data_IF_124492795278
#
_entry.id   IF_124492795278
#
_cell.length_a   1.000
_cell.length_b   1.000
_cell.length_c   1.000
_cell.angle_alpha   90.00
_cell.angle_beta   90.00
_cell.angle_gamma   90.00
#
_symmetry.space_group_name_H-M   'P 1'
#
loop_
_entity.id
_entity.type
_entity.pdbx_description
1 polymer ?
#
# COMPACT_ATOMS: atom_id res chain seq x y z
N UNK A 1 10.35 -19.89 0.46
CA UNK A 1 10.52 -18.53 1.41
C UNK A 1 8.83 -18.33 1.86
N UNK A 2 8.74 -18.02 2.60
CA UNK A 2 7.49 -17.89 3.77
C UNK A 2 6.94 -16.65 3.21
N UNK A 3 5.90 -15.84 2.78
CA UNK A 3 4.80 -15.10 2.59
C UNK A 3 5.17 -13.70 3.20
N UNK A 4 5.75 -13.59 4.34
CA UNK A 4 6.24 -12.75 5.52
C UNK A 4 7.54 -12.36 5.40
N UNK A 5 8.63 -13.43 4.81
CA UNK A 5 9.69 -12.81 4.40
C UNK A 5 9.62 -12.10 3.08
N UNK A 6 8.80 -12.61 1.84
CA UNK A 6 8.71 -11.85 0.88
C UNK A 6 8.20 -10.25 1.17
N UNK A 7 6.92 -10.12 1.97
CA UNK A 7 7.13 -9.06 2.81
C UNK A 7 7.68 -8.17 2.98
N UNK A 8 8.42 -8.68 3.82
CA UNK A 8 9.34 -8.05 4.71
C UNK A 8 10.59 -7.11 3.67
N UNK A 9 11.01 -8.13 2.91
CA UNK A 9 11.58 -7.93 2.17
C UNK A 9 11.21 -6.35 0.67
N UNK A 10 9.92 -6.97 0.72
CA UNK A 10 9.44 -5.71 -0.21
C UNK A 10 9.12 -4.42 0.50
N UNK A 11 9.10 -4.61 1.83
CA UNK A 11 8.81 -3.36 2.93
C UNK A 11 10.15 -2.52 2.93
N UNK A 12 11.46 -3.80 2.87
CA UNK A 12 13.08 -2.87 3.35
C UNK A 12 13.20 -2.19 2.19
N UNK A 13 12.81 -2.91 0.73
CA UNK A 13 13.16 -2.46 -0.37
C UNK A 13 12.46 -1.19 -0.99
N UNK A 14 11.25 -0.88 -0.72
CA UNK A 14 10.44 0.13 -0.77
C UNK A 14 9.83 1.52 -0.24
N UNK A 15 9.72 0.89 1.15
CA UNK A 15 9.32 1.57 2.29
C UNK A 15 11.05 2.44 3.21
N UNK A 16 11.01 3.70 2.12
CA UNK A 16 11.98 4.63 2.10
C UNK A 16 11.17 5.22 3.58
N UNK A 17 12.18 6.04 4.04
CA UNK A 17 12.11 6.90 5.76
C UNK A 17 11.31 7.62 4.66
N UNK A 18 10.68 8.28 5.62
CA UNK A 18 10.01 9.96 5.05
C UNK A 18 11.30 10.62 5.96
N UNK A 19 11.90 10.23 6.47
CA UNK A 19 12.84 11.13 7.16
C UNK A 19 14.12 11.44 6.31
N UNK A 20 14.22 10.72 5.07
CA UNK A 20 15.16 10.56 4.36
C UNK A 20 15.08 12.14 3.24
N UNK A 21 15.93 12.76 3.79
CA UNK A 21 16.08 14.20 3.30
C UNK A 21 16.21 14.13 1.70
N UNK A 22 16.69 12.78 1.12
CA UNK A 22 16.96 12.99 -0.23
C UNK A 22 15.74 12.81 -1.16
N UNK A 23 14.42 12.10 -0.41
CA UNK A 23 13.42 11.53 -1.27
C UNK A 23 12.52 12.58 -1.12
N UNK A 24 12.02 12.38 -2.83
CA UNK A 24 10.51 13.52 -2.98
C UNK A 24 9.26 13.08 -2.22
N UNK A 25 8.48 13.83 -1.89
CA UNK A 25 7.43 13.09 -1.44
C UNK A 25 6.38 12.09 -2.28
N UNK A 26 6.62 12.43 -3.26
CA UNK A 26 6.02 11.47 -4.59
C UNK A 26 6.91 10.47 -4.50
N UNK A 27 8.39 10.16 -4.79
CA UNK A 27 9.16 8.71 -4.75
C UNK A 27 8.46 8.02 -3.65
N UNK A 28 8.41 8.55 -2.32
CA UNK A 28 8.02 8.25 -1.09
C UNK A 28 6.43 8.01 -0.94
N UNK A 29 5.82 8.24 -1.80
CA UNK A 29 4.02 7.93 -2.46
C UNK A 29 4.08 6.75 -3.34
N UNK A 30 5.27 6.35 -4.35
CA UNK A 30 5.38 6.15 -5.15
C UNK A 30 5.86 4.59 -4.44
N UNK A 31 6.84 4.41 -3.72
CA UNK A 31 6.90 3.12 -3.32
C UNK A 31 5.74 2.34 -2.26
N UNK A 32 4.73 3.24 -1.30
CA UNK A 32 3.73 2.67 -0.78
C UNK A 32 2.92 2.07 -2.01
N UNK A 33 2.93 3.00 -3.14
CA UNK A 33 1.70 2.44 -4.04
C UNK A 33 1.93 1.05 -4.59
N UNK A 34 3.11 0.61 -4.73
CA UNK A 34 4.22 -0.58 -5.27
C UNK A 34 3.92 -2.01 -4.23
N UNK A 35 4.34 -1.08 -2.96
CA UNK A 35 3.92 -2.18 -1.62
C UNK A 35 2.63 -2.52 -1.55
N UNK A 36 1.62 -1.73 -1.83
CA UNK A 36 0.06 -1.57 -1.76
C UNK A 36 -0.21 -2.99 -2.88
N UNK A 37 0.00 -2.41 -3.94
CA UNK A 37 -0.04 -3.61 -5.17
C UNK A 37 0.50 -5.50 -4.96
N UNK A 38 1.55 -5.26 -4.51
CA UNK A 38 1.99 -6.69 -4.31
C UNK A 38 1.17 -7.29 -3.03
N UNK A 39 0.76 -6.64 -1.91
CA UNK A 39 -0.74 -7.00 -1.70
C UNK A 39 -1.47 -7.31 -1.61
N UNK A 40 -2.30 -6.80 -2.54
CA UNK A 40 -3.32 -6.82 -3.34
C UNK A 40 -2.98 -7.84 -4.01
N UNK A 41 -2.13 -8.28 -5.20
CA UNK A 41 -1.74 -9.80 -5.80
C UNK A 41 -1.99 -11.11 -4.59
N UNK A 42 -1.25 -11.02 -3.65
CA UNK A 42 -0.96 -11.73 -2.76
C UNK A 42 -2.34 -12.13 -2.15
N UNK A 43 -3.77 -10.75 -1.81
CA UNK A 43 -4.68 -11.43 -1.77
C UNK A 43 -5.61 -12.07 -2.43
N UNK A 44 -5.23 -11.97 -3.90
CA UNK A 44 -5.80 -12.78 -5.36
C UNK A 44 -4.96 -14.65 -5.14
N UNK A 45 -4.26 -14.06 -4.55
CA UNK A 45 -3.62 -15.40 -4.76
C UNK A 45 -3.58 -16.53 -3.22
N UNK A 46 -4.46 -15.74 -2.63
CA UNK A 46 -4.95 -16.45 -1.08
C UNK A 46 -4.27 -16.51 -0.09
N UNK A 47 -2.91 -16.11 -0.40
CA UNK A 47 -1.98 -15.86 0.45
C UNK A 47 -2.48 -15.53 1.76
N UNK A 48 -1.74 -16.65 3.12
CA UNK A 48 -2.66 -16.64 4.56
C UNK A 48 -1.92 -15.43 5.13
N UNK A 49 -3.08 -14.81 5.68
CA UNK A 49 -2.61 -13.28 6.00
C UNK A 49 -2.58 -12.40 5.70
N UNK A 50 -2.68 -12.13 3.98
CA UNK A 50 -2.65 -11.18 3.01
C UNK A 50 -3.76 -9.96 3.05
N UNK A 51 -4.82 -10.51 3.21
CA UNK A 51 -6.14 -9.35 3.90
C UNK A 51 -6.36 -8.82 4.49
N UNK A 52 -5.14 -9.42 6.04
CA UNK A 52 -4.90 -8.39 7.44
C UNK A 52 -4.02 -7.64 6.81
N UNK A 53 -2.81 -7.76 6.41
CA UNK A 53 -1.88 -6.92 6.07
C UNK A 53 -2.05 -6.28 4.84
N UNK A 54 -2.90 -5.79 3.99
CA UNK A 54 -4.05 -4.90 3.28
C UNK A 54 -4.14 -4.19 3.39
N UNK A 55 -5.77 -4.38 4.69
CA UNK A 55 -6.49 -3.69 5.19
C UNK A 55 -5.36 -2.72 6.23
N UNK A 56 -4.51 -3.37 6.80
CA UNK A 56 -3.72 -2.15 7.58
C UNK A 56 -2.64 -1.25 7.17
N UNK A 57 -1.95 -1.98 5.81
CA UNK A 57 -1.52 -0.94 5.19
C UNK A 57 -1.69 0.02 3.86
N UNK A 58 -3.22 -0.27 3.98
CA UNK A 58 -4.03 0.16 3.02
C UNK A 58 -4.30 2.02 4.16
N UNK A 59 -4.48 2.07 5.29
CA UNK A 59 -4.19 2.52 5.88
C UNK A 59 -3.02 3.85 6.22
N UNK A 60 -2.38 2.92 6.24
CA UNK A 60 -0.94 3.79 6.20
C UNK A 60 -0.75 4.55 5.21
N UNK A 61 -0.87 3.56 3.96
CA UNK A 61 -0.77 4.58 2.57
C UNK A 61 -1.08 5.88 2.82
N UNK A 62 -2.73 5.23 2.60
CA UNK A 62 -3.67 6.63 2.73
C UNK A 62 -3.46 8.11 3.58
N UNK A 63 -3.15 7.83 4.85
CA UNK A 63 -2.70 8.20 5.72
C UNK A 63 -1.01 9.64 5.03
N UNK A 64 -0.56 8.90 4.55
CA UNK A 64 1.08 9.56 3.89
C UNK A 64 0.66 10.14 2.95
N UNK A 65 -0.40 9.54 1.71
CA UNK A 65 -1.30 10.09 0.37
C UNK A 65 -1.34 11.39 0.81
N UNK A 66 -2.48 11.23 1.91
CA UNK A 66 -3.09 12.34 2.06
C UNK A 66 -2.30 13.94 2.72
N UNK A 67 -1.31 13.62 3.69
CA UNK A 67 -0.09 14.56 4.08
C UNK A 67 0.57 14.70 2.80
N UNK A 68 1.45 14.08 1.85
CA UNK A 68 1.80 14.95 0.21
C UNK A 68 1.09 15.37 -0.03
N UNK A 69 -0.38 15.08 -0.97
CA UNK A 69 -1.25 15.56 -1.80
C UNK A 69 -1.70 16.48 -1.12
N UNK A 70 -1.75 16.40 0.34
CA UNK A 70 -2.85 17.49 1.14
C UNK A 70 -3.89 17.12 1.09
N UNK A 71 -4.62 16.24 0.91
CA UNK A 71 -6.21 15.94 0.51
C UNK A 71 -6.21 16.37 -0.77
N UNK A 72 -5.81 16.90 -1.69
CA UNK A 72 -6.12 17.17 -3.01
C UNK A 72 -6.61 16.10 -4.10
N UNK A 73 -6.67 16.49 -5.20
CA UNK A 73 -6.62 15.50 -6.29
C UNK A 73 -6.16 14.04 -6.76
N UNK A 74 -4.61 14.33 -6.32
CA UNK A 74 -4.33 13.09 -6.20
C UNK A 74 -4.71 11.82 -4.87
N UNK A 75 -4.76 12.65 -3.89
CA UNK A 75 -5.22 11.85 -2.81
C UNK A 75 -6.71 11.33 -2.83
N UNK A 76 -7.40 12.09 -3.74
CA UNK A 76 -9.03 11.62 -3.85
C UNK A 76 -8.84 10.55 -4.73
N UNK A 77 -7.98 10.12 -6.06
CA UNK A 77 -8.04 9.02 -6.84
C UNK A 77 -7.85 8.07 -6.00
N UNK A 78 -6.22 8.09 -5.49
CA UNK A 78 -5.94 6.71 -4.60
C UNK A 78 -6.52 6.34 -3.94
N UNK A 79 -7.14 6.95 -3.26
CA UNK A 79 -8.57 7.02 -2.09
C UNK A 79 -10.00 5.96 -2.55
N UNK A 80 -10.01 6.50 -3.88
CA UNK A 80 -11.39 6.12 -4.94
C UNK A 80 -11.14 4.69 -5.07
N UNK A 81 -9.63 4.62 -5.88
CA UNK A 81 -8.73 3.36 -6.25
C UNK A 81 -8.98 2.00 -4.79
N UNK A 82 -8.22 2.52 -3.78
CA UNK A 82 -8.02 1.44 -2.65
C UNK A 82 -9.66 1.14 -2.18
N UNK A 83 -10.62 1.71 -1.98
CA UNK A 83 -11.96 1.45 -1.72
C UNK A 83 -12.68 0.45 -2.32
N UNK A 84 -12.06 0.68 -4.42
CA UNK A 84 -12.57 -0.17 -4.80
C UNK A 84 -12.19 -1.82 -4.59
N UNK A 85 -10.72 -1.53 -4.56
CA UNK A 85 -9.39 -2.95 -4.33
C UNK A 85 -10.04 -3.40 -3.34
N UNK A 86 -10.43 -3.07 -2.12
CA UNK A 86 -10.89 -3.65 -0.83
C UNK A 86 -12.01 -4.16 -1.05
N UNK A 87 -13.23 -4.01 -1.62
CA UNK A 87 -14.42 -4.13 -1.85
C UNK A 87 -14.46 -5.14 -3.11
N UNK A 88 -13.52 -5.24 -3.75
CA UNK A 88 -12.89 -6.53 -4.81
C UNK A 88 -12.92 -7.62 -3.63
N UNK A 89 -11.95 -7.50 -2.13
CA UNK A 89 -11.94 -8.66 -2.15
C UNK A 89 -12.86 -9.29 -0.87
N UNK A 90 -13.69 -8.24 -0.63
CA UNK A 90 -14.87 -8.46 0.46
C UNK A 90 -15.66 -9.25 -0.24
N UNK A 91 -15.56 -9.15 -1.93
CA UNK A 91 -16.90 -9.82 -2.43
C UNK A 91 -16.58 -11.34 -2.92
N UNK A 92 -15.31 -11.86 -2.68
CA UNK A 92 -14.90 -13.78 -3.13
C UNK A 92 -15.04 -14.19 -2.33
N UNK A 93 -16.17 -14.17 -1.78
CA UNK A 93 -16.52 -15.37 -0.50
C UNK A 93 -17.84 -16.36 -1.35
#
# INVERSE_FOLDING_TARGET
MSWEQQYLELRLKNQISIHDTQVSPQVFVQGLAEIYKNLFLAVKEEQPGAKVKLADFAVEYLNIARSVHQAGPEYQAIKAKIMLDLNTVKGTL
#
